data_IF_521145597732
#
_entry.id   IF_521145597732
#
_cell.length_a   1.000
_cell.length_b   1.000
_cell.length_c   1.000
_cell.angle_alpha   90.00
_cell.angle_beta   90.00
_cell.angle_gamma   90.00
#
_symmetry.space_group_name_H-M   'P 1'
#
loop_
_entity.id
_entity.type
_entity.pdbx_description
1 polymer ?
#
# COMPACT_ATOMS: atom_id res chain seq x y z
N UNK A 1 -29.17 -38.53 59.10
CA UNK A 1 -29.72 -38.48 57.92
C UNK A 1 -30.87 -37.07 57.80
N UNK A 2 -30.82 -36.23 57.31
CA UNK A 2 -31.32 -35.03 56.92
C UNK A 2 -31.03 -35.01 55.16
N UNK A 3 -32.25 -34.42 54.92
CA UNK A 3 -32.76 -34.40 53.05
C UNK A 3 -32.18 -32.85 52.77
N UNK A 4 -31.29 -32.36 52.12
CA UNK A 4 -31.20 -31.58 51.61
C UNK A 4 -32.52 -30.60 50.46
N UNK A 5 -32.65 -29.16 50.63
CA UNK A 5 -33.13 -28.25 50.29
C UNK A 5 -33.08 -28.04 48.61
N UNK A 6 -34.02 -28.33 47.77
CA UNK A 6 -33.98 -28.65 46.02
C UNK A 6 -33.96 -26.76 46.05
N UNK A 7 -33.03 -26.38 45.55
CA UNK A 7 -32.70 -24.66 44.86
C UNK A 7 -33.81 -25.17 43.48
N UNK A 8 -34.21 -24.17 43.39
CA UNK A 8 -35.00 -24.49 41.24
C UNK A 8 -34.35 -23.51 40.96
N UNK A 9 -33.48 -24.78 39.34
CA UNK A 9 -33.01 -23.81 38.57
C UNK A 9 -34.30 -23.35 37.67
N UNK A 10 -34.06 -22.12 37.57
CA UNK A 10 -34.24 -20.81 36.43
C UNK A 10 -34.01 -21.69 34.72
N UNK A 11 -34.74 -22.44 34.26
CA UNK A 11 -33.97 -22.24 32.63
C UNK A 11 -33.66 -21.03 31.99
N UNK A 12 -32.82 -20.79 31.70
CA UNK A 12 -32.58 -19.41 30.43
C UNK A 12 -32.51 -20.14 28.77
N UNK A 13 -33.27 -20.26 28.22
CA UNK A 13 -32.93 -21.04 27.09
C UNK A 13 -31.83 -19.45 26.13
N UNK A 14 -31.58 -20.63 25.74
CA UNK A 14 -30.03 -20.16 24.69
C UNK A 14 -30.89 -20.05 23.18
N UNK A 15 -30.58 -18.48 22.94
CA UNK A 15 -30.92 -17.80 21.94
C UNK A 15 -29.49 -17.61 21.44
N UNK A 16 -29.00 -18.89 20.34
CA UNK A 16 -28.06 -18.36 19.54
C UNK A 16 -28.02 -17.28 18.78
N UNK A 17 -27.95 -15.69 19.10
CA UNK A 17 -27.66 -15.43 18.23
C UNK A 17 -26.44 -15.41 16.96
N UNK A 18 -26.39 -16.07 16.15
CA UNK A 18 -25.14 -16.35 15.27
C UNK A 18 -25.85 -15.08 14.65
N UNK A 19 -25.22 -13.91 15.12
CA UNK A 19 -24.48 -12.63 14.25
C UNK A 19 -23.25 -12.19 13.98
N UNK A 20 -22.75 -13.01 13.31
CA UNK A 20 -21.30 -12.89 12.73
C UNK A 20 -21.69 -11.65 11.47
N UNK A 21 -20.98 -10.16 12.34
CA UNK A 21 -20.85 -9.55 11.48
C UNK A 21 -20.87 -9.21 9.98
N UNK A 22 -21.11 -9.57 8.95
CA UNK A 22 -21.03 -9.46 7.85
C UNK A 22 -21.03 -7.92 7.06
N UNK A 23 -19.70 -7.00 7.43
CA UNK A 23 -19.69 -5.47 7.61
C UNK A 23 -18.28 -5.60 6.94
N UNK A 24 -17.69 -6.64 6.01
CA UNK A 24 -16.70 -6.51 4.68
C UNK A 24 -16.51 -7.08 3.61
N UNK A 25 -17.37 -6.57 2.64
CA UNK A 25 -17.48 -6.59 1.51
C UNK A 25 -18.47 -5.38 1.08
N UNK A 26 -18.17 -4.32 -0.08
CA UNK A 26 -17.27 -3.70 -0.64
C UNK A 26 -16.47 -2.67 -0.86
N UNK A 27 -15.30 -2.39 -0.70
CA UNK A 27 -14.75 -1.61 -1.23
C UNK A 27 -14.68 -1.55 -3.10
N UNK A 28 -14.17 -1.01 -3.54
CA UNK A 28 -13.97 -1.11 -4.86
C UNK A 28 -13.22 -2.02 -5.63
N UNK A 29 -12.53 -2.71 -5.01
CA UNK A 29 -11.65 -3.42 -4.98
C UNK A 29 -11.11 -4.91 -3.90
N UNK A 30 -10.74 -6.08 -4.60
CA UNK A 30 -10.95 -7.23 -3.77
C UNK A 30 -9.11 -6.92 -3.41
N UNK A 31 -9.45 -7.73 -2.06
CA UNK A 31 -8.05 -7.60 -1.73
C UNK A 31 -6.99 -8.44 -2.46
N UNK A 32 -7.61 -9.28 -2.94
CA UNK A 32 -6.53 -10.50 -3.51
C UNK A 32 -5.98 -9.68 -4.72
N UNK A 33 -6.97 -9.00 -5.50
CA UNK A 33 -6.50 -8.10 -6.74
C UNK A 33 -5.31 -6.86 -6.47
N UNK A 34 -6.01 -6.06 -5.20
CA UNK A 34 -4.21 -5.83 -4.66
C UNK A 34 -3.35 -6.41 -4.47
N UNK A 35 -3.20 -7.30 -4.34
CA UNK A 35 -2.38 -7.95 -3.86
C UNK A 35 -1.45 -8.84 -4.85
N UNK A 36 -2.08 -8.86 -6.05
CA UNK A 36 -1.87 -9.49 -6.96
C UNK A 36 -1.08 -8.42 -7.82
N UNK A 37 -1.43 -7.40 -7.51
CA UNK A 37 -0.93 -5.78 -8.27
C UNK A 37 0.57 -5.47 -7.60
N UNK A 38 0.41 -5.48 -6.57
CA UNK A 38 1.66 -5.29 -5.48
C UNK A 38 2.64 -6.27 -5.79
N UNK A 39 2.41 -7.99 -6.02
CA UNK A 39 3.24 -9.18 -6.48
C UNK A 39 3.91 -8.65 -7.98
N UNK A 40 2.63 -8.18 -8.87
CA UNK A 40 3.40 -8.14 -10.48
C UNK A 40 4.39 -6.26 -10.12
N UNK A 41 3.84 -5.18 -9.66
CA UNK A 41 4.88 -3.93 -9.26
C UNK A 41 6.17 -5.02 -8.86
N UNK A 42 6.06 -5.36 -7.64
CA UNK A 42 7.13 -5.84 -7.04
C UNK A 42 8.45 -6.89 -7.96
N UNK A 43 7.62 -7.58 -8.80
CA UNK A 43 8.32 -8.44 -10.03
C UNK A 43 9.06 -6.88 -11.22
N UNK A 44 8.46 -6.21 -11.73
CA UNK A 44 8.78 -5.44 -12.46
C UNK A 44 9.85 -4.24 -11.94
N UNK A 45 9.65 -3.97 -10.52
CA UNK A 45 10.21 -3.14 -10.06
C UNK A 45 11.89 -3.73 -10.27
N UNK A 46 11.93 -4.71 -9.77
CA UNK A 46 13.22 -5.64 -9.52
C UNK A 46 14.15 -6.25 -10.52
N UNK A 47 13.17 -5.95 -11.76
CA UNK A 47 13.58 -6.52 -13.09
C UNK A 47 13.56 -5.56 -14.02
N UNK A 48 14.00 -4.07 -14.44
CA UNK A 48 13.61 -3.17 -15.24
C UNK A 48 13.95 -3.61 -16.77
N UNK A 49 14.83 -4.75 -16.77
CA UNK A 49 14.42 -5.35 -18.05
C UNK A 49 13.30 -6.39 -19.09
N UNK A 50 12.89 -6.71 -17.87
CA UNK A 50 11.09 -7.39 -18.09
C UNK A 50 10.40 -6.12 -18.48
N UNK A 51 10.57 -5.34 -17.67
CA UNK A 51 9.45 -3.94 -17.87
C UNK A 51 9.57 -3.36 -19.59
N UNK A 52 10.73 -3.73 -19.96
CA UNK A 52 11.17 -2.89 -21.46
C UNK A 52 10.63 -3.91 -22.58
N UNK A 53 10.68 -5.29 -22.18
CA UNK A 53 9.64 -6.07 -23.22
C UNK A 53 8.32 -5.79 -23.26
N UNK A 54 7.34 -4.87 -22.24
CA UNK A 54 6.12 -4.22 -22.54
C UNK A 54 5.78 -3.21 -23.33
N UNK A 55 7.51 -2.27 -23.34
CA UNK A 55 6.96 -1.14 -24.37
C UNK A 55 7.43 -1.42 -25.70
N UNK A 56 8.18 -2.62 -26.00
CA UNK A 56 8.10 -3.08 -27.09
C UNK A 56 6.72 -3.00 -27.69
N UNK A 57 6.50 -2.30 -29.04
CA UNK A 57 5.32 -2.10 -29.76
C UNK A 57 5.07 -3.97 -30.43
N UNK A 58 4.24 -4.49 -30.25
CA UNK A 58 3.83 -6.22 -30.66
C UNK A 58 3.79 -5.55 -32.25
N UNK A 59 4.76 -6.01 -32.78
CA UNK A 59 4.64 -5.91 -34.62
C UNK A 59 3.12 -6.23 -34.97
N UNK A 60 2.81 -5.87 -36.01
CA UNK A 60 1.68 -6.39 -36.29
C UNK A 60 1.56 -7.95 -36.91
N UNK A 61 0.23 -8.83 -36.29
CA UNK A 61 0.57 -10.10 -36.66
C UNK A 61 0.76 -10.56 -37.92
N UNK A 62 2.14 -10.86 -38.16
CA UNK A 62 2.07 -11.74 -39.14
C UNK A 62 1.03 -13.00 -39.66
N UNK A 63 0.40 -12.79 -40.40
CA UNK A 63 -0.54 -14.28 -40.55
C UNK A 63 0.16 -15.28 -40.47
N UNK A 64 0.02 -15.99 -40.26
CA UNK A 64 0.57 -17.77 -39.65
C UNK A 64 1.92 -17.90 -39.22
N UNK A 65 1.99 -17.90 -37.82
CA UNK A 65 2.61 -19.29 -36.97
C UNK A 65 1.96 -19.36 -35.63
N UNK A 66 0.84 -19.77 -35.49
CA UNK A 66 0.62 -20.41 -34.26
C UNK A 66 1.50 -20.99 -33.67
N UNK A 67 2.29 -20.23 -32.25
CA UNK A 67 3.72 -20.84 -31.80
C UNK A 67 2.81 -20.84 -30.62
N UNK A 68 2.35 -21.91 -29.70
CA UNK A 68 2.14 -21.81 -28.36
C UNK A 68 2.67 -22.04 -27.68
N UNK A 69 2.57 -20.62 -26.99
CA UNK A 69 3.52 -20.32 -25.78
C UNK A 69 3.03 -20.84 -24.52
N UNK A 70 3.10 -21.71 -23.70
CA UNK A 70 2.76 -21.82 -22.36
C UNK A 70 1.97 -20.92 -21.52
N UNK A 71 2.42 -20.41 -21.60
CA UNK A 71 1.86 -18.56 -20.70
C UNK A 71 0.09 -18.43 -20.73
N UNK A 72 -0.32 -18.49 -21.42
CA UNK A 72 -1.62 -18.42 -22.02
C UNK A 72 -2.76 -18.29 -20.94
N UNK A 73 -2.40 -19.44 -19.70
CA UNK A 73 -3.29 -20.30 -18.67
C UNK A 73 -3.49 -19.15 -17.83
N UNK A 74 -2.77 -18.22 -17.30
CA UNK A 74 -2.41 -17.55 -16.04
C UNK A 74 -3.35 -15.67 -16.83
N UNK A 75 -2.86 -15.62 -18.17
CA UNK A 75 -3.16 -14.37 -18.45
C UNK A 75 -4.57 -14.42 -18.67
N UNK A 76 -4.99 -15.09 -19.48
CA UNK A 76 -6.41 -15.33 -19.87
C UNK A 76 -7.38 -15.29 -18.41
N UNK A 77 -6.85 -16.32 -17.70
CA UNK A 77 -7.94 -16.07 -16.24
C UNK A 77 -7.98 -14.43 -15.52
N UNK A 78 -7.12 -13.80 -15.78
CA UNK A 78 -7.27 -12.58 -15.27
C UNK A 78 -7.72 -11.29 -15.92
N UNK A 79 -8.08 -12.00 -17.23
CA UNK A 79 -8.53 -11.18 -18.29
C UNK A 79 -10.17 -11.40 -18.22
N UNK A 80 -10.12 -12.37 -18.12
CA UNK A 80 -11.77 -12.97 -18.15
C UNK A 80 -12.24 -12.32 -16.90
N UNK A 81 -11.19 -12.00 -15.89
CA UNK A 81 -12.49 -11.90 -14.76
C UNK A 81 -12.67 -10.12 -14.50
N UNK A 82 -11.61 -9.62 -15.62
CA UNK A 82 -11.92 -7.96 -15.54
C UNK A 82 -13.15 -7.75 -16.73
N UNK A 83 -13.39 -8.28 -17.68
CA UNK A 83 -15.07 -8.16 -18.38
C UNK A 83 -16.62 -8.54 -18.16
N UNK A 84 -16.29 -8.74 -16.63
CA UNK A 84 -17.65 -9.00 -16.33
C UNK A 84 -18.06 -7.79 -15.43
N UNK A 85 -17.66 -6.62 -15.06
CA UNK A 85 -18.34 -5.63 -14.17
C UNK A 85 -18.13 -4.59 -14.90
N UNK A 86 -19.91 -4.16 -14.86
CA UNK A 86 -20.84 -2.99 -14.44
C UNK A 86 -20.14 -1.69 -16.18
N UNK A 87 -21.75 -1.27 -16.27
CA UNK A 87 -21.28 0.03 -17.65
C UNK A 87 -21.03 1.50 -17.17
N UNK A 88 -20.88 1.74 -17.85
CA UNK A 88 -20.38 3.90 -17.76
C UNK A 88 -21.37 4.02 -17.35
N UNK A 89 -21.21 4.97 -16.00
CA UNK A 89 -22.12 6.24 -15.97
C UNK A 89 -22.03 7.35 -16.61
N UNK A 90 -23.15 8.38 -17.02
CA UNK A 90 -22.95 9.73 -17.54
C UNK A 90 -22.85 11.27 -16.68
N UNK A 91 -22.07 11.58 -16.84
CA UNK A 91 -21.39 12.87 -16.28
C UNK A 91 -22.71 13.55 -15.95
N UNK A 92 -23.41 13.97 -14.78
CA UNK A 92 -24.39 14.76 -14.13
C UNK A 92 -23.75 15.95 -13.83
N UNK A 93 -24.25 17.23 -13.70
CA UNK A 93 -23.84 18.90 -13.78
C UNK A 93 -23.54 19.16 -12.57
N UNK A 94 -22.61 20.05 -11.99
CA UNK A 94 -21.59 20.74 -10.95
C UNK A 94 -22.55 21.53 -10.46
N UNK A 95 -23.25 21.36 -9.56
CA UNK A 95 -23.72 22.87 -8.69
C UNK A 95 -22.40 23.30 -7.60
N UNK A 96 -22.69 24.65 -7.29
CA UNK A 96 -21.57 25.32 -6.74
C UNK A 96 -22.06 25.24 -5.21
N UNK A 97 -21.40 24.90 -3.86
CA UNK A 97 -22.01 25.15 -2.74
C UNK A 97 -20.49 26.01 -2.33
N UNK A 98 -21.34 26.84 -1.61
CA UNK A 98 -20.20 28.23 -0.60
C UNK A 98 -19.89 27.77 0.56
N UNK A 99 -18.53 28.09 1.29
CA UNK A 99 -18.14 27.70 2.33
C UNK A 99 -18.89 28.52 3.58
N UNK A 100 -19.72 28.00 4.30
CA UNK A 100 -19.97 28.33 5.54
C UNK A 100 -19.01 28.26 6.45
N UNK A 101 -18.65 29.48 7.29
CA UNK A 101 -17.40 29.35 8.58
C UNK A 101 -17.78 28.69 9.84
N UNK A 102 -17.39 27.91 10.71
CA UNK A 102 -17.49 27.50 11.89
C UNK A 102 -16.72 27.55 12.91
N UNK A 103 -16.42 28.14 13.49
CA UNK A 103 -14.98 28.58 14.47
C UNK A 103 -15.02 27.36 16.07
N UNK A 104 -13.92 27.46 16.68
CA UNK A 104 -12.91 26.73 17.02
C UNK A 104 -13.37 25.72 17.84
N UNK A 105 -12.96 24.18 18.44
CA UNK A 105 -12.99 23.50 19.43
C UNK A 105 -11.98 22.95 19.92
N UNK A 106 -11.86 23.49 21.52
CA UNK A 106 -10.78 23.15 22.70
C UNK A 106 -9.40 22.57 22.47
N UNK A 107 -8.43 23.06 23.07
CA UNK A 107 -7.20 22.25 23.12
C UNK A 107 -7.47 21.22 24.42
N UNK A 108 -6.75 19.93 24.62
CA UNK A 108 -6.73 18.81 25.10
C UNK A 108 -5.37 19.25 25.20
N UNK A 109 -4.07 19.48 26.50
CA UNK A 109 -2.91 19.44 26.53
C UNK A 109 -2.59 18.28 27.03
N UNK A 110 -1.49 17.59 25.83
CA UNK A 110 -0.64 16.80 26.70
C UNK A 110 -1.06 15.00 25.74
N UNK A 111 -1.45 15.06 24.56
CA UNK A 111 -1.26 13.88 23.49
C UNK A 111 0.58 14.21 22.57
N UNK A 112 1.22 13.13 23.06
CA UNK A 112 2.54 13.08 22.39
C UNK A 112 1.62 13.09 20.59
N UNK A 113 2.34 13.74 19.99
CA UNK A 113 2.33 14.24 18.53
C UNK A 113 1.90 13.03 17.45
N UNK A 114 0.58 12.60 17.57
CA UNK A 114 0.13 11.64 16.45
C UNK A 114 0.56 12.13 15.07
N UNK A 115 1.63 11.18 14.69
CA UNK A 115 2.47 11.71 13.53
C UNK A 115 1.33 12.11 12.07
N UNK A 116 0.84 13.35 11.89
CA UNK A 116 -0.76 13.36 11.09
C UNK A 116 0.29 12.68 9.65
N UNK A 117 -0.52 11.59 9.34
CA UNK A 117 -0.42 11.11 7.99
C UNK A 117 -0.39 11.95 6.55
N UNK A 118 0.81 12.56 6.04
CA UNK A 118 0.85 13.53 5.20
C UNK A 118 -0.37 13.34 4.05
N UNK A 119 -1.20 14.24 3.38
CA UNK A 119 -1.88 14.21 2.63
C UNK A 119 -1.52 13.81 1.16
N UNK A 120 -1.99 13.15 0.20
CA UNK A 120 -1.35 13.46 -0.91
C UNK A 120 -1.37 14.38 -1.46
N UNK A 121 -0.06 14.64 -1.86
CA UNK A 121 0.52 15.95 -2.60
C UNK A 121 0.13 15.14 -4.15
N UNK A 122 0.40 16.40 -5.16
CA UNK A 122 -0.11 16.76 -6.42
C UNK A 122 0.94 15.85 -6.88
N UNK A 123 0.49 14.96 -7.76
CA UNK A 123 1.20 13.90 -8.33
C UNK A 123 2.74 12.91 -7.91
N UNK A 124 1.52 11.89 -7.05
CA UNK A 124 2.82 11.26 -6.87
C UNK A 124 2.69 10.23 -7.35
N UNK A 125 4.31 9.43 -7.47
CA UNK A 125 4.46 8.47 -8.45
C UNK A 125 3.94 7.33 -7.43
N UNK A 126 3.71 6.31 -8.74
CA UNK A 126 3.19 5.06 -7.75
C UNK A 126 4.05 4.29 -6.92
N UNK A 127 5.64 4.63 -6.14
CA UNK A 127 5.91 4.21 -5.35
C UNK A 127 5.69 5.36 -4.12
N UNK A 128 5.16 6.35 -4.29
CA UNK A 128 5.07 7.27 -3.39
C UNK A 128 3.48 6.91 -2.73
N UNK A 129 2.38 6.28 -3.41
CA UNK A 129 1.49 5.47 -2.87
C UNK A 129 1.66 4.38 -2.60
N UNK A 130 2.52 3.51 -2.89
CA UNK A 130 3.01 2.07 -2.09
C UNK A 130 3.68 2.18 -0.67
N UNK A 131 4.47 3.19 -0.69
CA UNK A 131 4.71 3.98 0.54
C UNK A 131 4.12 3.88 1.77
N UNK A 132 2.82 4.34 1.73
CA UNK A 132 1.53 3.98 2.56
C UNK A 132 0.96 3.27 3.17
N UNK A 133 1.14 2.03 2.38
CA UNK A 133 0.77 0.91 2.52
C UNK A 133 2.08 -0.23 3.45
N UNK A 134 3.38 0.64 3.37
CA UNK A 134 4.43 0.19 4.20
C UNK A 134 4.02 0.38 5.89
N UNK A 135 2.68 1.60 5.82
CA UNK A 135 2.61 2.12 7.23
C UNK A 135 2.16 0.98 8.41
N UNK A 136 2.46 0.91 9.57
CA UNK A 136 2.38 0.33 10.59
C UNK A 136 0.91 0.82 11.82
N UNK A 137 -0.12 0.63 11.69
CA UNK A 137 -0.40 1.46 13.18
C UNK A 137 0.15 1.16 14.00
N UNK A 138 0.36 2.05 15.10
CA UNK A 138 1.23 2.23 16.33
C UNK A 138 -0.06 1.47 17.52
N UNK A 139 0.54 1.18 18.80
CA UNK A 139 -0.10 0.43 19.51
C UNK A 139 -1.36 1.86 20.43
N UNK A 140 -0.97 3.07 20.35
CA UNK A 140 -1.72 4.06 20.64
C UNK A 140 -3.08 4.48 19.40
N UNK A 141 -2.85 4.34 18.16
CA UNK A 141 -3.79 4.14 17.21
C UNK A 141 -4.72 3.20 17.24
N UNK A 142 -4.26 1.49 17.45
CA UNK A 142 -4.74 0.80 17.37
C UNK A 142 -6.24 0.72 19.00
N UNK A 143 -5.95 1.94 19.45
CA UNK A 143 -6.73 1.97 21.26
C UNK A 143 -7.67 3.28 20.82
N UNK A 144 -7.59 4.18 19.74
CA UNK A 144 -9.01 5.01 19.39
C UNK A 144 -9.92 4.15 19.35
N UNK A 145 -11.20 4.82 20.14
CA UNK A 145 -12.64 4.41 19.28
C UNK A 145 -13.12 3.84 17.85
N UNK A 146 -12.29 4.94 16.94
CA UNK A 146 -11.99 3.88 15.84
C UNK A 146 -10.56 3.25 14.96
N UNK A 147 -10.03 2.78 15.43
CA UNK A 147 -8.95 2.39 14.94
C UNK A 147 -9.22 2.56 13.52
N UNK A 148 -7.73 2.93 12.71
CA UNK A 148 -7.27 2.57 11.44
C UNK A 148 -7.40 1.47 11.25
N UNK A 149 -8.05 1.18 9.99
CA UNK A 149 -8.37 -0.56 9.40
C UNK A 149 -6.46 -0.91 9.29
N UNK A 150 -6.54 -2.28 9.79
CA UNK A 150 -5.05 -2.74 9.62
C UNK A 150 -5.17 -3.22 8.21
N UNK A 151 -4.31 -3.34 7.84
CA UNK A 151 -3.96 -3.45 6.12
C UNK A 151 -3.44 -5.00 6.65
N UNK A 152 -3.61 -6.20 5.40
CA UNK A 152 -3.35 -7.03 5.49
C UNK A 152 -1.88 -7.08 5.64
N UNK A 153 -0.90 -8.35 6.03
CA UNK A 153 0.44 -8.71 5.83
C UNK A 153 1.14 -8.42 5.14
N UNK A 154 0.33 -9.70 3.83
CA UNK A 154 0.63 -9.86 2.78
C UNK A 154 1.12 -8.41 1.77
N UNK A 155 0.15 -7.72 2.15
CA UNK A 155 -0.34 -6.13 1.46
C UNK A 155 1.33 -5.38 2.15
N UNK A 156 1.65 -5.50 3.77
CA UNK A 156 2.43 -4.34 4.01
C UNK A 156 4.03 -5.06 3.67
N UNK A 157 4.07 -6.65 3.68
CA UNK A 157 5.06 -7.38 3.04
C UNK A 157 5.69 -6.77 1.64
N UNK A 158 4.94 -6.87 0.94
CA UNK A 158 5.40 -6.59 -0.88
C UNK A 158 5.45 -4.63 -1.02
N UNK A 159 4.69 -4.45 -0.43
CA UNK A 159 4.82 -2.91 -0.14
C UNK A 159 6.16 -2.45 0.29
N UNK A 160 6.62 -3.38 1.11
CA UNK A 160 8.02 -2.77 2.10
C UNK A 160 9.27 -3.48 0.92
N UNK A 161 8.70 -4.94 0.29
CA UNK A 161 9.99 -5.13 -0.92
C UNK A 161 10.19 -4.31 -2.21
N UNK A 162 8.60 -3.61 -2.82
CA UNK A 162 8.65 -3.10 -3.47
C UNK A 162 9.49 -1.44 -3.20
N UNK A 163 9.61 -1.13 -2.09
CA UNK A 163 9.62 0.72 -1.95
C UNK A 163 11.44 0.18 -1.29
N UNK A 164 12.03 -0.82 -1.37
CA UNK A 164 13.61 -1.23 -1.38
C UNK A 164 13.77 -1.90 -2.39
N UNK A 165 13.29 -2.26 -3.80
CA UNK A 165 13.85 -2.35 -4.95
C UNK A 165 13.87 -1.28 -5.43
N UNK A 166 12.88 0.35 -5.52
CA UNK A 166 12.99 1.26 -5.85
C UNK A 166 14.45 2.07 -5.24
N UNK A 167 14.99 1.65 -4.35
CA UNK A 167 15.85 2.23 -3.76
C UNK A 167 17.35 1.48 -4.67
N UNK A 168 17.14 0.43 -5.21
CA UNK A 168 18.25 -0.14 -6.06
C UNK A 168 18.93 0.83 -7.36
N UNK A 169 20.30 0.32 -7.39
CA UNK A 169 20.85 1.01 -8.76
C UNK A 169 20.35 1.02 -10.11
N UNK A 170 20.06 1.95 -10.85
CA UNK A 170 19.66 1.77 -12.16
C UNK A 170 21.13 1.68 -13.17
N UNK A 171 21.41 0.36 -13.84
CA UNK A 171 22.20 -0.25 -14.49
C UNK A 171 22.43 0.83 -15.30
N UNK A 172 21.35 0.65 -16.25
CA UNK A 172 21.13 1.51 -17.86
C UNK A 172 21.34 3.28 -17.74
N UNK A 173 21.67 3.82 -16.44
CA UNK A 173 21.95 5.08 -16.27
C UNK A 173 23.68 5.01 -15.69
N UNK A 174 24.43 4.00 -16.10
CA UNK A 174 26.03 4.02 -15.19
C UNK A 174 25.97 3.54 -13.40
N UNK A 175 24.78 3.18 -13.07
CA UNK A 175 24.52 2.66 -11.75
C UNK A 175 24.47 3.15 -10.97
N UNK A 176 23.89 4.75 -11.01
CA UNK A 176 23.41 5.51 -9.82
C UNK A 176 21.86 5.38 -9.47
N UNK A 177 22.14 5.90 -8.41
CA UNK A 177 20.55 5.69 -7.37
C UNK A 177 19.48 7.06 -7.43
N UNK A 178 18.32 7.00 -7.29
CA UNK A 178 17.36 7.92 -6.79
C UNK A 178 17.35 7.92 -5.32
N UNK A 179 17.23 9.52 -5.08
CA UNK A 179 16.96 9.64 -3.82
C UNK A 179 15.69 8.81 -3.24
N UNK A 180 16.15 8.54 -1.85
CA UNK A 180 14.90 7.39 -1.22
C UNK A 180 14.06 8.28 -1.24
N UNK A 181 13.80 9.82 -0.49
CA UNK A 181 12.91 10.61 -0.72
C UNK A 181 11.90 10.48 -1.88
N UNK A 182 11.13 9.68 -1.76
CA UNK A 182 10.15 9.63 -2.74
C UNK A 182 9.37 11.09 -3.85
N UNK A 183 9.46 12.43 -2.87
CA UNK A 183 9.13 13.17 -2.64
C UNK A 183 9.99 14.08 -3.35
N UNK A 184 11.61 13.79 -3.35
CA UNK A 184 12.60 14.66 -3.98
C UNK A 184 12.93 14.15 -5.20
N UNK A 185 12.78 12.51 -6.15
CA UNK A 185 13.13 12.70 -7.50
C UNK A 185 14.44 12.51 -7.75
N UNK A 186 15.30 13.37 -6.91
CA UNK A 186 16.82 13.71 -7.38
C UNK A 186 17.39 12.37 -7.81
N UNK A 187 18.38 12.12 -8.72
CA UNK A 187 18.99 11.16 -9.46
C UNK A 187 20.58 11.24 -8.73
N UNK A 188 21.44 10.20 -8.66
CA UNK A 188 22.67 10.80 -8.56
C UNK A 188 23.82 11.29 -9.80
N UNK A 189 24.41 12.40 -9.70
CA UNK A 189 25.21 12.52 -10.72
C UNK A 189 26.59 11.80 -10.79
N UNK A 190 26.57 10.78 -9.98
CA UNK A 190 27.88 9.97 -10.10
C UNK A 190 27.74 8.98 -8.98
N UNK A 191 27.78 7.98 -9.03
CA UNK A 191 28.06 6.45 -8.45
C UNK A 191 28.45 6.90 -7.17
N UNK A 192 27.86 6.69 -6.09
CA UNK A 192 27.65 6.75 -4.44
C UNK A 192 27.73 8.25 -4.05
N UNK A 193 27.68 8.94 -4.85
CA UNK A 193 27.03 10.47 -4.37
C UNK A 193 26.75 10.65 -2.84
N UNK A 194 25.42 9.54 -2.84
CA UNK A 194 24.31 10.00 -1.77
C UNK A 194 24.68 9.39 -0.52
N UNK A 195 24.32 10.01 0.61
CA UNK A 195 24.57 9.36 1.92
C UNK A 195 23.57 8.04 2.68
N UNK A 196 24.38 7.19 2.92
CA UNK A 196 23.25 5.94 3.25
C UNK A 196 22.71 5.98 4.79
N UNK A 197 21.72 5.21 4.28
CA UNK A 197 20.84 5.29 5.35
C UNK A 197 21.96 4.48 6.43
N UNK A 198 21.76 4.88 8.11
CA UNK A 198 22.75 4.37 8.92
C UNK A 198 21.87 3.27 9.52
N UNK A 199 20.75 2.45 9.24
CA UNK A 199 20.49 1.47 10.07
C UNK A 199 20.36 0.40 8.84
N UNK A 200 19.63 0.44 7.71
CA UNK A 200 19.53 -0.69 6.64
C UNK A 200 20.85 -0.21 5.46
N UNK A 201 21.43 0.22 5.26
CA UNK A 201 22.75 1.11 4.48
C UNK A 201 21.80 0.81 3.18
N UNK A 202 20.84 0.89 2.60
CA UNK A 202 20.13 0.17 1.16
C UNK A 202 19.72 1.76 0.50
N UNK A 203 18.72 2.52 1.63
CA UNK A 203 18.48 3.65 0.95
C UNK A 203 19.78 4.98 1.01
N UNK A 204 19.36 5.54 -0.22
CA UNK A 204 20.24 6.61 0.04
C UNK A 204 19.56 7.62 -0.16
N UNK A 205 20.28 8.84 0.12
CA UNK A 205 19.87 10.35 0.38
C UNK A 205 20.58 11.14 -0.25
N UNK A 206 20.35 12.62 -0.73
CA UNK A 206 21.05 13.44 -1.57
C UNK A 206 21.47 14.46 -0.46
N UNK A 207 20.55 13.96 1.02
CA UNK A 207 21.58 14.84 2.11
C UNK A 207 20.86 14.98 3.38
N UNK A 208 21.18 15.26 4.10
CA UNK A 208 20.05 15.17 5.88
C UNK A 208 18.92 15.46 5.75
N UNK A 209 18.54 16.47 4.94
CA UNK A 209 17.02 16.64 5.42
C UNK A 209 15.68 15.72 4.35
N UNK A 210 16.58 15.25 3.69
CA UNK A 210 15.82 14.38 2.50
C UNK A 210 15.65 12.98 3.43
N UNK A 211 17.01 12.84 3.95
CA UNK A 211 17.00 11.74 5.11
C UNK A 211 15.79 11.56 6.01
N UNK A 212 15.70 13.05 7.27
CA UNK A 212 15.35 13.25 8.17
C UNK A 212 13.44 13.02 7.65
N UNK A 213 13.10 13.96 6.38
CA UNK A 213 11.68 14.15 6.20
C UNK A 213 11.02 12.50 5.17
N UNK A 214 12.19 11.95 4.44
CA UNK A 214 11.67 10.14 4.04
C UNK A 214 11.64 9.54 5.81
N UNK A 215 12.54 9.72 6.64
CA UNK A 215 11.96 8.81 8.03
C UNK A 215 10.83 9.30 8.42
N UNK A 216 10.50 10.17 8.55
CA UNK A 216 9.30 10.94 9.16
C UNK A 216 8.13 10.41 8.44
N UNK A 217 8.35 10.29 6.89
CA UNK A 217 7.32 10.12 6.43
C UNK A 217 6.72 8.83 6.04
N UNK A 218 7.84 7.88 6.01
CA UNK A 218 7.60 6.04 5.45
C UNK A 218 9.17 5.40 5.88
N UNK A 219 10.00 6.09 5.47
CA UNK A 219 11.16 5.03 5.48
C UNK A 219 11.30 4.22 6.45
N UNK A 220 10.95 4.66 7.71
CA UNK A 220 11.36 3.81 8.74
C UNK A 220 10.43 2.51 9.26
N UNK A 221 9.23 2.69 8.58
CA UNK A 221 8.20 1.39 8.67
C UNK A 221 8.87 -0.04 7.51
N UNK A 222 9.39 0.59 6.53
CA UNK A 222 10.68 -0.77 5.67
C UNK A 222 12.04 -0.63 5.65
N UNK A 223 12.41 0.61 6.75
CA UNK A 223 13.75 0.17 6.99
C UNK A 223 13.99 -1.26 7.69
N UNK A 224 14.78 -1.89 6.74
CA UNK A 224 14.97 -3.50 7.64
C UNK A 224 17.11 -3.28 7.41
N UNK A 225 16.98 -3.52 8.99
CA UNK A 225 18.36 -3.11 9.38
C UNK A 225 19.14 -4.54 8.69
N UNK A 226 20.32 -4.18 8.62
CA UNK A 226 21.69 -5.06 8.09
C UNK A 226 21.63 -6.28 9.42
N UNK A 227 21.58 -7.71 8.86
CA UNK A 227 21.99 -8.61 9.60
C UNK A 227 23.43 -8.36 9.26
#
# INVERSE_FOLDING_TARGET
MPQPLQVARHSTRSSNAAGSSRYQEDGPYREEDVLIALQLLAYLSKYPHVRQAFYKKRGDPDPVHHRESSLSGFARSLVARASTAVPTPTPAPVVPVTPTATSPANIIPNAAPLYPRPPMTQAPNIFSLVERFTFRPSANEAALPHPPEFLPPEIQYWAGVIMRNACRKDDSRGGIRQCANMLCGRWEESPRQFAKCRRCRKAKYCGKECQSRAWAEGHRFWCSARE
#
